data_IF_404476454285
#
_entry.id   IF_404476454285
#
_cell.length_a   1.000
_cell.length_b   1.000
_cell.length_c   1.000
_cell.angle_alpha   90.00
_cell.angle_beta   90.00
_cell.angle_gamma   90.00
#
_symmetry.space_group_name_H-M   'P 1'
#
loop_
_entity.id
_entity.type
_entity.pdbx_description
1 polymer ?
#
# COMPACT_ATOMS: atom_id res chain seq x y z
N UNK A 1 6.91 34.68 23.87
CA UNK A 1 7.21 33.07 24.26
C UNK A 1 7.61 32.63 22.89
N UNK A 2 8.45 31.93 22.85
CA UNK A 2 8.76 31.56 21.49
C UNK A 2 8.13 30.20 21.28
N UNK A 3 7.51 29.63 20.52
CA UNK A 3 7.11 28.48 19.87
C UNK A 3 7.82 27.63 19.14
N UNK A 4 7.91 26.06 19.33
CA UNK A 4 8.68 25.61 18.25
C UNK A 4 8.51 25.56 16.71
N UNK A 5 7.80 25.94 16.59
CA UNK A 5 6.91 26.14 15.16
C UNK A 5 7.04 23.98 14.24
N UNK A 6 7.10 23.85 15.00
CA UNK A 6 7.77 22.27 14.35
C UNK A 6 6.56 21.06 14.97
N UNK A 7 6.11 20.22 14.51
CA UNK A 7 5.34 19.36 14.55
C UNK A 7 5.79 18.14 14.33
N UNK A 8 6.10 16.82 15.14
CA UNK A 8 6.49 15.50 14.59
C UNK A 8 7.60 15.65 13.80
N UNK A 9 8.54 16.52 14.63
CA UNK A 9 9.95 16.71 14.27
C UNK A 9 11.08 15.84 15.30
N UNK A 10 10.58 15.87 16.21
CA UNK A 10 11.15 14.90 18.06
C UNK A 10 11.09 13.47 17.28
N UNK A 11 11.89 12.74 17.29
CA UNK A 11 11.50 11.10 16.49
C UNK A 11 12.49 10.68 17.57
N UNK A 12 12.19 9.52 18.02
CA UNK A 12 12.71 8.68 19.00
C UNK A 12 13.09 7.54 18.31
N UNK A 13 14.47 6.81 18.40
CA UNK A 13 14.89 5.72 17.96
C UNK A 13 14.94 4.76 19.03
N UNK A 14 14.89 3.31 18.27
CA UNK A 14 15.08 1.86 18.73
C UNK A 14 15.86 1.98 20.55
N UNK A 15 16.92 2.31 20.58
CA UNK A 15 17.77 2.89 21.51
C UNK A 15 17.21 3.71 22.58
N UNK A 16 17.14 4.51 22.18
CA UNK A 16 16.50 5.72 23.19
C UNK A 16 15.06 4.90 23.99
N UNK A 17 14.42 4.84 23.17
CA UNK A 17 13.26 3.52 23.62
C UNK A 17 13.29 2.30 24.42
N UNK A 18 14.54 1.76 24.12
CA UNK A 18 14.63 0.29 24.89
C UNK A 18 15.93 0.65 26.18
N UNK A 19 16.52 2.41 26.27
CA UNK A 19 16.77 2.81 27.16
C UNK A 19 15.74 3.54 28.48
N UNK A 20 15.12 4.04 27.94
CA UNK A 20 13.91 4.54 29.04
C UNK A 20 13.37 3.81 29.18
N UNK A 21 12.55 2.48 28.59
CA UNK A 21 11.91 1.55 29.18
C UNK A 21 12.76 0.66 30.20
N UNK A 22 14.09 0.22 30.33
CA UNK A 22 15.10 -0.28 31.16
C UNK A 22 14.73 1.09 32.52
N UNK A 23 15.48 2.14 32.43
CA UNK A 23 14.79 3.66 33.19
C UNK A 23 13.67 2.96 34.13
N UNK A 24 12.90 3.28 33.56
CA UNK A 24 11.16 3.06 34.06
C UNK A 24 11.48 1.45 35.02
N UNK A 25 11.92 0.34 34.69
CA UNK A 25 11.65 -0.82 34.76
C UNK A 25 12.79 -0.87 36.14
N UNK A 26 13.60 0.33 36.36
CA UNK A 26 14.58 0.10 37.44
C UNK A 26 15.97 -0.05 37.38
N UNK A 27 16.74 -0.12 36.09
CA UNK A 27 17.78 -0.20 35.93
C UNK A 27 18.07 1.06 35.31
N UNK A 28 19.95 1.63 35.92
CA UNK A 28 20.20 2.76 35.70
C UNK A 28 21.67 2.52 34.36
N UNK A 29 21.23 3.96 33.72
CA UNK A 29 22.10 3.74 32.78
C UNK A 29 23.48 2.96 32.41
N UNK A 30 24.16 2.90 33.75
CA UNK A 30 25.54 2.16 33.93
C UNK A 30 25.53 0.74 34.01
N UNK A 31 24.08 0.36 34.47
CA UNK A 31 23.76 -1.28 34.58
C UNK A 31 23.35 -1.89 33.22
N UNK A 32 23.31 -1.49 31.85
CA UNK A 32 22.76 -1.58 30.73
C UNK A 32 24.05 -2.58 30.39
N UNK A 33 24.15 -3.50 30.22
CA UNK A 33 24.71 -4.78 29.60
C UNK A 33 24.35 -4.58 27.78
N UNK A 34 24.89 -4.98 27.24
CA UNK A 34 25.05 -5.84 25.26
C UNK A 34 23.45 -6.84 25.80
N UNK A 35 23.74 -7.15 26.82
CA UNK A 35 22.25 -8.62 27.04
C UNK A 35 21.25 -8.03 27.15
N UNK A 36 20.77 -7.12 27.74
CA UNK A 36 19.89 -6.27 28.59
C UNK A 36 19.27 -5.58 26.83
N UNK A 37 20.70 -4.74 26.07
CA UNK A 37 19.87 -3.66 24.69
C UNK A 37 19.21 -4.94 24.01
N UNK A 38 20.00 -6.22 23.77
CA UNK A 38 19.35 -7.37 22.78
C UNK A 38 17.87 -7.92 23.57
N UNK A 39 18.17 -8.34 24.74
CA UNK A 39 16.84 -8.84 24.90
C UNK A 39 15.35 -7.25 25.24
N UNK A 40 15.73 -5.96 25.20
CA UNK A 40 15.42 -4.74 25.13
C UNK A 40 14.54 -5.45 23.51
N UNK A 41 15.39 -5.08 22.94
CA UNK A 41 15.19 -5.12 21.04
C UNK A 41 14.28 -6.55 20.63
N UNK A 42 14.53 -7.41 21.39
CA UNK A 42 13.65 -9.05 21.37
C UNK A 42 12.22 -8.49 21.84
N UNK A 43 12.29 -7.83 23.04
CA UNK A 43 11.11 -7.55 24.49
C UNK A 43 10.23 -6.35 23.39
N UNK A 44 10.47 -5.48 22.04
CA UNK A 44 9.85 -4.79 21.60
C UNK A 44 9.51 -5.11 20.35
N UNK A 45 9.99 -6.24 19.82
CA UNK A 45 10.14 -6.77 18.97
C UNK A 45 8.52 -7.81 19.05
N UNK A 46 8.22 -8.71 19.98
CA UNK A 46 7.21 -9.28 20.57
C UNK A 46 5.98 -8.42 21.08
N UNK A 47 6.40 -7.16 21.29
CA UNK A 47 5.42 -5.82 21.71
C UNK A 47 4.54 -5.61 20.54
N UNK A 48 5.35 -4.97 19.77
CA UNK A 48 5.37 -5.02 18.15
C UNK A 48 3.89 -6.16 17.70
N UNK A 49 4.58 -6.83 17.85
CA UNK A 49 3.57 -8.49 17.06
C UNK A 49 2.94 -8.48 17.79
N UNK A 50 2.62 -8.77 19.27
CA UNK A 50 1.15 -8.40 19.90
C UNK A 50 -0.18 -7.42 19.76
N UNK A 51 0.55 -6.30 19.54
CA UNK A 51 -0.13 -5.33 19.42
C UNK A 51 -0.59 -5.55 18.03
N UNK A 52 -0.22 -5.83 16.73
CA UNK A 52 -0.95 -6.19 15.31
C UNK A 52 -1.61 -6.89 15.37
N UNK A 53 -1.89 -8.06 16.99
CA UNK A 53 -2.89 -9.32 16.99
C UNK A 53 -4.23 -8.62 17.81
N UNK A 54 -4.17 -7.23 18.55
CA UNK A 54 -5.18 -6.69 19.51
C UNK A 54 -6.21 -6.23 18.50
N UNK A 55 -6.61 -6.36 17.22
CA UNK A 55 -7.00 -5.55 16.35
C UNK A 55 -6.63 -4.61 15.27
N UNK A 56 -7.87 -3.77 14.01
CA UNK A 56 -7.36 -3.67 13.36
C UNK A 56 -6.67 -1.54 13.68
N UNK A 57 -5.20 -1.91 12.94
CA UNK A 57 -4.49 -0.50 13.00
C UNK A 57 -4.70 0.04 11.91
N UNK A 58 -5.51 1.28 12.30
CA UNK A 58 -5.71 2.19 10.70
C UNK A 58 -4.80 2.23 10.01
N UNK A 59 -3.64 2.89 10.30
CA UNK A 59 -2.48 2.88 10.09
C UNK A 59 -1.30 2.14 9.10
N UNK A 60 -2.26 0.57 9.76
CA UNK A 60 -1.63 -0.42 8.78
C UNK A 60 -2.56 -0.59 7.56
N UNK A 61 -3.88 -0.11 7.04
CA UNK A 61 -4.23 0.02 6.12
C UNK A 61 -3.89 0.42 5.09
N UNK A 62 -3.91 -0.33 3.71
CA UNK A 62 -3.24 0.33 2.90
C UNK A 62 -4.24 0.19 1.24
N UNK A 63 -4.49 1.07 0.69
CA UNK A 63 -5.50 1.10 -0.74
C UNK A 63 -3.87 0.76 -1.88
N UNK A 64 -4.41 -0.45 -2.09
CA UNK A 64 -3.27 -0.68 -3.06
C UNK A 64 -4.44 -1.55 -4.67
N UNK A 65 -3.61 -1.49 -5.78
CA UNK A 65 -4.19 -1.28 -6.77
C UNK A 65 -3.40 -2.40 -7.58
N UNK A 66 -4.32 -3.36 -8.28
CA UNK A 66 -3.82 -4.16 -8.98
C UNK A 66 -4.56 -4.64 -10.68
N UNK A 67 -3.46 -4.69 -11.50
CA UNK A 67 -4.44 -5.00 -12.89
C UNK A 67 -4.68 -6.24 -13.13
N UNK A 68 -5.79 -6.54 -13.62
CA UNK A 68 -6.61 -7.74 -13.93
C UNK A 68 -5.39 -8.36 -15.40
N UNK A 69 -5.12 -10.02 -15.00
CA UNK A 69 -4.91 -10.78 -15.70
C UNK A 69 -5.98 -11.21 -16.53
N UNK A 70 -5.81 -11.87 -17.86
CA UNK A 70 -6.87 -13.20 -19.07
C UNK A 70 -6.74 -14.11 -17.93
N UNK A 71 -8.02 -14.87 -17.66
CA UNK A 71 -8.07 -15.54 -16.41
C UNK A 71 -7.25 -16.22 -15.58
N UNK A 72 -6.90 -14.97 -14.73
CA UNK A 72 -6.23 -15.20 -13.70
C UNK A 72 -7.41 -15.64 -12.49
N UNK A 73 -7.09 -16.40 -12.01
CA UNK A 73 -8.18 -17.08 -10.53
C UNK A 73 -7.16 -16.53 -9.75
N UNK A 74 -5.77 -16.62 -9.07
CA UNK A 74 -5.35 -16.52 -8.34
C UNK A 74 -4.15 -15.28 -8.19
N UNK A 75 -4.56 -14.06 -7.56
CA UNK A 75 -3.85 -12.74 -7.38
C UNK A 75 -2.79 -13.40 -6.10
N UNK A 76 -1.32 -12.99 -6.31
CA UNK A 76 -0.58 -13.17 -5.01
C UNK A 76 -0.09 -11.66 -4.66
N UNK A 77 -0.58 -11.29 -3.32
CA UNK A 77 -0.38 -10.48 -2.55
C UNK A 77 1.31 -10.52 -1.94
N UNK A 78 1.38 -9.49 -1.46
CA UNK A 78 2.79 -9.12 -0.88
C UNK A 78 2.51 -9.82 0.67
N UNK A 79 3.95 -10.54 1.19
CA UNK A 79 4.17 -11.62 1.82
C UNK A 79 3.95 -10.72 3.12
N UNK A 80 3.78 -9.73 3.15
CA UNK A 80 3.38 -8.77 4.25
C UNK A 80 2.27 -8.47 4.65
N UNK A 81 1.09 -8.88 3.74
CA UNK A 81 -0.32 -8.58 3.83
C UNK A 81 -0.71 -9.51 5.21
N UNK A 82 -1.49 -9.52 5.86
CA UNK A 82 -2.69 -9.92 7.15
C UNK A 82 -3.50 -10.18 6.69
N UNK A 83 -4.41 -9.18 6.36
CA UNK A 83 -5.90 -9.33 5.48
C UNK A 83 -6.06 -8.87 4.57
N UNK A 84 -6.93 -8.93 3.82
CA UNK A 84 -7.70 -8.11 2.70
C UNK A 84 -9.26 -7.62 3.25
N UNK A 85 -8.68 -6.59 3.53
CA UNK A 85 -10.49 -5.45 4.42
C UNK A 85 -11.42 -5.42 3.42
N UNK A 86 -11.37 -5.05 2.61
CA UNK A 86 -12.42 -4.38 1.45
C UNK A 86 -11.51 -4.75 -0.26
N UNK A 87 -12.47 -5.38 -1.11
CA UNK A 87 -12.22 -5.74 -2.11
C UNK A 87 -13.16 -5.04 -3.28
N UNK A 88 -12.63 -4.49 -4.77
CA UNK A 88 -13.52 -3.99 -5.07
C UNK A 88 -12.86 -4.30 -6.42
N UNK A 89 -13.84 -4.39 -7.81
CA UNK A 89 -14.00 -4.65 -9.11
C UNK A 89 -13.60 -2.89 -9.24
N UNK A 90 -12.49 -2.53 -10.31
CA UNK A 90 -12.89 -1.30 -10.81
C UNK A 90 -13.05 -1.19 -12.37
N UNK A 91 -13.91 -0.37 -12.72
CA UNK A 91 -13.73 -0.69 -14.47
C UNK A 91 -12.75 0.47 -15.25
N UNK A 92 -12.26 0.64 -15.76
CA UNK A 92 -11.47 1.41 -16.35
C UNK A 92 -11.45 1.26 -17.50
N UNK A 93 -12.02 3.09 -17.96
CA UNK A 93 -12.66 3.36 -18.83
C UNK A 93 -11.14 4.08 -19.88
N UNK A 94 -10.64 3.50 -20.53
CA UNK A 94 -9.46 4.04 -21.46
C UNK A 94 -10.13 5.31 -22.41
N UNK A 95 -8.81 6.38 -21.81
CA UNK A 95 -9.20 7.83 -22.56
C UNK A 95 -8.89 7.59 -24.17
N UNK A 96 -9.61 7.87 -25.20
CA UNK A 96 -9.31 7.95 -26.59
C UNK A 96 -8.09 8.86 -26.12
N UNK A 97 -7.28 8.28 -27.04
CA UNK A 97 -5.88 9.50 -27.42
C UNK A 97 -6.20 10.26 -28.36
N UNK A 98 -5.62 11.43 -28.58
CA UNK A 98 -5.30 11.90 -30.51
C UNK A 98 -4.21 12.13 -30.63
N UNK A 99 -3.57 11.62 -30.13
CA UNK A 99 -2.24 11.48 -30.31
C UNK A 99 -1.11 10.39 -29.07
N UNK A 100 -0.28 10.01 -29.72
CA UNK A 100 0.45 9.69 -28.90
C UNK A 100 1.78 10.08 -28.95
N UNK A 101 2.40 10.63 -27.71
CA UNK A 101 3.86 11.32 -27.32
C UNK A 101 4.86 10.52 -26.92
N UNK A 102 6.10 10.81 -27.31
CA UNK A 102 6.76 11.99 -28.40
C UNK A 102 6.16 11.63 -29.76
N UNK A 103 5.90 12.62 -30.60
CA UNK A 103 5.45 12.36 -31.72
C UNK A 103 6.37 12.04 -32.81
N UNK A 104 7.91 12.29 -32.42
CA UNK A 104 8.97 11.57 -32.86
C UNK A 104 9.18 10.37 -32.53
N UNK A 105 9.04 9.74 -31.43
CA UNK A 105 8.91 8.40 -31.49
C UNK A 105 8.06 7.34 -32.04
N UNK A 106 8.51 6.48 -33.50
CA UNK A 106 7.94 5.97 -33.94
C UNK A 106 6.77 4.73 -33.50
N UNK A 107 7.52 4.36 -32.07
CA UNK A 107 7.07 3.36 -31.36
C UNK A 107 6.09 3.87 -30.51
N UNK A 108 5.72 4.62 -29.85
CA UNK A 108 5.15 5.26 -29.08
C UNK A 108 3.35 5.18 -29.34
N UNK A 109 3.32 4.83 -30.59
CA UNK A 109 1.55 4.78 -30.39
C UNK A 109 1.14 2.83 -30.06
N UNK A 110 2.47 2.34 -29.83
CA UNK A 110 2.15 0.65 -29.95
C UNK A 110 1.97 0.71 -28.36
N UNK A 111 2.04 1.95 -27.60
CA UNK A 111 2.03 2.15 -26.09
C UNK A 111 0.17 1.83 -25.59
N UNK A 112 -0.80 2.34 -26.57
CA UNK A 112 -2.08 2.45 -26.48
C UNK A 112 -2.97 2.00 -27.26
N UNK A 113 -2.12 1.05 -28.20
CA UNK A 113 -2.92 -0.02 -29.06
C UNK A 113 -4.08 -1.21 -28.68
N UNK A 114 -3.39 -1.73 -27.13
CA UNK A 114 -4.17 -2.45 -26.03
C UNK A 114 -3.87 -3.91 -27.03
N UNK A 115 -2.56 -3.90 -27.40
CA UNK A 115 -1.86 -5.07 -27.76
C UNK A 115 -0.38 -5.52 -27.03
N UNK A 116 -0.41 -6.17 -25.89
CA UNK A 116 0.65 -6.42 -25.05
C UNK A 116 1.92 -7.09 -25.77
N UNK A 117 1.95 -8.10 -27.08
CA UNK A 117 3.18 -7.97 -27.77
C UNK A 117 4.06 -6.63 -28.14
N UNK A 118 3.26 -5.86 -28.24
CA UNK A 118 3.97 -4.24 -28.67
C UNK A 118 4.50 -4.01 -27.84
N UNK A 119 5.53 -3.20 -27.37
CA UNK A 119 6.01 -1.97 -26.57
C UNK A 119 7.04 -1.25 -27.55
N UNK A 120 7.21 -0.11 -26.67
CA UNK A 120 7.96 1.09 -27.09
C UNK A 120 8.62 1.80 -25.67
N UNK A 121 10.32 1.53 -26.67
CA UNK A 121 11.03 2.53 -25.58
C UNK A 121 11.75 3.71 -25.70
N UNK A 122 11.90 4.39 -24.54
CA UNK A 122 12.04 5.85 -24.35
C UNK A 122 13.78 6.27 -25.30
N UNK A 123 13.81 6.90 -25.53
CA UNK A 123 15.04 7.75 -25.79
C UNK A 123 15.71 8.40 -24.77
N UNK A 124 17.18 8.66 -24.60
CA UNK A 124 18.11 9.23 -23.36
C UNK A 124 17.51 10.60 -23.16
N UNK A 125 17.30 11.22 -24.46
CA UNK A 125 17.13 12.83 -24.60
C UNK A 125 15.28 12.85 -23.99
N UNK A 126 14.70 12.27 -24.52
CA UNK A 126 13.23 11.62 -24.22
C UNK A 126 12.43 10.81 -23.31
N UNK A 127 12.69 11.07 -21.87
CA UNK A 127 13.21 9.76 -20.83
C UNK A 127 11.55 10.07 -20.67
N UNK A 128 10.55 10.54 -21.34
CA UNK A 128 8.92 9.42 -21.09
C UNK A 128 7.90 9.12 -22.37
N UNK A 129 6.91 8.70 -21.96
CA UNK A 129 5.76 8.72 -22.39
C UNK A 129 4.88 9.17 -22.02
N UNK A 130 3.70 9.53 -23.06
CA UNK A 130 2.40 10.69 -22.82
C UNK A 130 1.51 10.33 -24.33
N UNK A 131 0.46 10.88 -23.88
CA UNK A 131 -0.76 11.25 -24.98
C UNK A 131 -1.07 12.85 -24.86
N UNK A 132 -1.46 13.17 -26.30
CA UNK A 132 -2.48 14.26 -26.59
C UNK A 132 -4.17 13.73 -26.12
N UNK A 133 -4.85 14.64 -25.33
CA UNK A 133 -6.33 14.43 -25.41
C UNK A 133 -7.11 15.48 -26.24
N UNK A 134 -8.28 15.16 -27.15
CA UNK A 134 -8.82 16.26 -27.63
C UNK A 134 -10.18 15.89 -27.76
N UNK A 135 -10.98 16.40 -26.70
CA UNK A 135 -11.05 17.63 -25.85
C UNK A 135 -10.11 17.34 -24.76
N UNK A 136 -9.66 18.07 -24.36
CA UNK A 136 -9.34 17.94 -22.29
C UNK A 136 -10.00 17.20 -21.30
N UNK A 137 -9.46 16.28 -20.79
CA UNK A 137 -9.46 15.23 -19.96
C UNK A 137 -9.09 15.23 -18.86
N UNK A 138 -9.88 14.96 -17.32
CA UNK A 138 -9.50 14.60 -16.33
C UNK A 138 -8.99 13.32 -16.41
N UNK A 139 -7.80 13.00 -15.95
CA UNK A 139 -7.20 11.77 -15.79
C UNK A 139 -7.25 11.47 -14.02
N UNK A 140 -7.62 10.09 -14.02
CA UNK A 140 -7.47 9.78 -12.16
C UNK A 140 -7.02 8.89 -12.02
N UNK A 141 -6.61 7.92 -13.05
CA UNK A 141 -5.54 6.49 -12.90
C UNK A 141 -4.83 6.50 -13.90
N UNK A 142 -3.57 6.30 -13.94
CA UNK A 142 -2.69 5.93 -15.21
C UNK A 142 -2.05 4.70 -14.61
N UNK A 143 -2.23 3.31 -15.62
CA UNK A 143 -1.83 2.34 -15.51
C UNK A 143 -0.77 2.28 -16.56
N UNK A 144 0.08 1.41 -16.14
CA UNK A 144 1.64 0.72 -17.10
C UNK A 144 1.64 -1.07 -17.17
N UNK A 145 1.86 -0.98 -18.43
CA UNK A 145 2.00 -2.27 -18.39
C UNK A 145 4.01 -2.54 -19.06
N UNK A 146 4.81 -3.56 -18.10
CA UNK A 146 6.15 -3.28 -18.12
C UNK A 146 6.45 -4.04 -19.47
N UNK A 147 7.94 -3.96 -19.85
CA UNK A 147 8.56 -4.45 -20.44
C UNK A 147 9.47 -5.08 -20.06
N UNK A 148 10.19 -6.07 -19.66
CA UNK A 148 11.65 -5.96 -19.49
C UNK A 148 12.06 -7.31 -20.44
N UNK A 149 12.87 -7.27 -20.28
CA UNK A 149 14.10 -8.21 -21.11
C UNK A 149 15.11 -9.27 -20.77
N UNK A 150 14.93 -10.33 -20.65
CA UNK A 150 15.95 -10.97 -20.18
C UNK A 150 15.12 -12.60 -19.28
N UNK A 151 15.70 -13.37 -18.74
CA UNK A 151 15.09 -14.70 -18.11
C UNK A 151 13.66 -14.50 -17.70
N UNK A 152 13.20 -15.36 -17.45
CA UNK A 152 11.99 -15.50 -16.74
C UNK A 152 12.13 -15.19 -15.35
N UNK A 153 11.13 -14.10 -14.78
CA UNK A 153 11.61 -13.67 -13.45
C UNK A 153 12.02 -12.22 -13.26
N UNK A 154 13.03 -11.88 -14.38
CA UNK A 154 13.60 -10.70 -14.71
C UNK A 154 12.77 -9.21 -14.25
N UNK A 155 13.52 -8.61 -13.79
CA UNK A 155 12.38 -7.27 -13.04
C UNK A 155 13.52 -6.12 -13.59
N UNK A 156 12.37 -4.94 -13.46
CA UNK A 156 13.11 -3.42 -13.48
C UNK A 156 11.88 -2.60 -13.03
N UNK A 157 13.21 -1.69 -12.43
CA UNK A 157 12.49 -0.57 -11.58
C UNK A 157 12.00 0.64 -11.99
N UNK A 158 10.97 1.25 -11.84
CA UNK A 158 10.15 2.52 -12.70
C UNK A 158 10.57 3.28 -11.27
N UNK A 159 11.34 4.75 -11.63
CA UNK A 159 10.77 5.63 -10.73
C UNK A 159 10.20 7.34 -11.50
N UNK A 160 9.07 6.77 -10.96
CA UNK A 160 8.00 7.79 -12.33
C UNK A 160 7.29 9.03 -11.89
N UNK A 161 7.48 10.45 -12.47
CA UNK A 161 6.69 11.65 -12.03
C UNK A 161 5.66 11.46 -12.94
N UNK A 162 4.17 11.99 -12.94
CA UNK A 162 3.36 12.23 -13.63
C UNK A 162 3.13 14.06 -13.74
N UNK A 163 3.42 14.35 -15.09
CA UNK A 163 3.23 15.80 -15.58
C UNK A 163 2.01 16.01 -16.53
N UNK A 164 1.83 17.32 -16.11
CA UNK A 164 0.68 17.25 -17.09
C UNK A 164 1.11 18.77 -17.95
N UNK A 165 0.40 19.09 -19.12
CA UNK A 165 0.65 20.32 -19.86
C UNK A 165 -0.51 20.62 -20.44
N UNK A 166 -0.86 21.97 -20.75
CA UNK A 166 -1.90 23.39 -21.75
C UNK A 166 -1.30 22.85 -22.79
N UNK A 167 -0.36 23.27 -23.21
CA UNK A 167 0.26 23.77 -24.64
C UNK A 167 1.46 22.38 -24.83
N UNK A 168 1.63 21.22 -24.22
CA UNK A 168 2.76 20.67 -24.92
C UNK A 168 3.73 20.70 -24.68
N UNK A 169 4.62 21.83 -24.49
CA UNK A 169 5.87 22.62 -23.78
C UNK A 169 6.02 22.94 -22.48
N UNK A 170 5.10 23.38 -21.89
CA UNK A 170 5.62 23.86 -21.04
C UNK A 170 4.53 22.85 -19.73
N UNK A 171 5.52 21.72 -19.00
CA UNK A 171 5.13 20.66 -18.18
C UNK A 171 5.45 20.79 -16.82
N UNK A 172 4.14 20.57 -16.21
CA UNK A 172 4.39 20.76 -14.38
C UNK A 172 4.01 19.46 -14.31
N UNK A 173 4.95 19.15 -12.88
CA UNK A 173 5.14 17.68 -12.26
C UNK A 173 3.60 17.83 -11.22
N UNK A 174 2.71 16.99 -11.66
CA UNK A 174 1.85 16.87 -10.56
C UNK A 174 1.74 16.08 -9.42
N UNK A 175 2.65 14.80 -9.61
CA UNK A 175 2.99 13.74 -9.04
C UNK A 175 4.01 12.76 -8.92
N UNK A 176 4.44 12.75 -8.02
CA UNK A 176 5.47 11.33 -7.97
C UNK A 176 5.13 10.31 -7.20
N UNK A 177 6.02 9.47 -7.79
CA UNK A 177 5.86 7.98 -7.73
C UNK A 177 6.57 7.18 -6.78
N UNK A 178 6.67 6.47 -5.85
CA UNK A 178 7.09 5.87 -4.84
C UNK A 178 7.47 4.67 -6.25
N UNK A 179 9.16 4.02 -6.02
CA UNK A 179 9.47 3.25 -6.65
C UNK A 179 9.16 2.14 -6.96
N UNK A 180 8.78 1.46 -7.87
CA UNK A 180 7.86 0.03 -8.24
C UNK A 180 8.59 -0.71 -8.82
N UNK A 181 9.03 -1.60 -8.44
CA UNK A 181 9.92 -3.28 -9.44
C UNK A 181 8.78 -4.07 -9.85
N UNK A 182 8.75 -4.47 -11.26
CA UNK A 182 7.92 -5.26 -11.56
C UNK A 182 8.64 -6.03 -12.94
N UNK A 183 7.80 -7.10 -13.13
CA UNK A 183 8.16 -8.21 -14.17
C UNK A 183 7.67 -7.89 -15.20
N UNK A 184 8.15 -8.80 -16.58
CA UNK A 184 7.42 -8.70 -17.89
C UNK A 184 5.97 -8.56 -17.96
N UNK A 185 5.05 -8.05 -18.36
CA UNK A 185 3.64 -7.89 -19.12
C UNK A 185 3.02 -7.94 -17.16
N UNK A 186 3.75 -7.15 -16.55
CA UNK A 186 2.89 -7.11 -15.22
C UNK A 186 2.45 -5.75 -15.01
N UNK A 187 0.97 -5.29 -15.00
CA UNK A 187 0.48 -4.16 -14.90
C UNK A 187 0.38 -3.75 -13.02
N UNK A 188 1.11 -2.31 -13.05
CA UNK A 188 0.92 -0.91 -12.20
C UNK A 188 0.00 0.11 -12.45
N UNK A 189 -1.10 0.03 -11.64
CA UNK A 189 -2.25 1.26 -11.46
C UNK A 189 -1.45 2.05 -10.35
N UNK A 190 -1.75 3.28 -10.58
CA UNK A 190 -1.00 4.62 -10.24
C UNK A 190 -2.56 5.83 -9.94
N UNK A 191 -3.29 5.54 -8.31
CA UNK A 191 -4.12 6.85 -8.61
C UNK A 191 -3.11 8.42 -8.70
N UNK A 192 -4.41 9.11 -9.25
CA UNK A 192 -3.67 10.47 -9.66
C UNK A 192 -4.55 11.38 -8.61
N UNK A 193 -4.25 12.17 -7.32
CA UNK A 193 -4.33 12.63 -6.34
C UNK A 193 -4.94 13.96 -6.84
N UNK A 194 -4.34 14.53 -8.02
CA UNK A 194 -4.49 16.21 -8.48
C UNK A 194 -4.44 16.08 -9.76
N UNK A 195 -6.04 15.98 -10.33
CA UNK A 195 -6.49 15.80 -11.45
C UNK A 195 -7.04 17.09 -12.72
N UNK A 196 -6.09 18.00 -12.96
CA UNK A 196 -6.40 18.91 -13.81
C UNK A 196 -6.75 18.53 -15.20
N UNK A 197 -7.67 19.34 -15.49
CA UNK A 197 -8.55 19.13 -17.20
C UNK A 197 -7.43 19.93 -17.97
N UNK A 198 -6.29 19.40 -18.52
CA UNK A 198 -5.19 19.39 -19.26
C UNK A 198 -5.49 18.69 -20.80
N UNK A 199 -5.07 18.68 -21.67
CA UNK A 199 -4.31 18.40 -23.17
C UNK A 199 -3.44 17.06 -23.22
N UNK A 200 -2.24 17.65 -22.22
CA UNK A 200 -1.63 16.77 -22.72
C UNK A 200 -1.25 16.14 -20.65
N UNK A 201 -0.80 14.54 -21.18
CA UNK A 201 -0.30 14.01 -20.20
C UNK A 201 0.92 13.16 -20.50
N UNK A 202 2.02 12.92 -19.83
CA UNK A 202 3.01 12.01 -19.46
C UNK A 202 3.66 11.40 -17.88
N UNK A 203 3.85 10.18 -18.37
CA UNK A 203 4.83 9.60 -17.69
C UNK A 203 6.04 9.67 -17.49
N UNK A 204 7.02 10.31 -16.87
CA UNK A 204 8.41 11.01 -17.25
C UNK A 204 9.29 9.69 -15.92
N UNK A 205 10.57 9.23 -16.76
CA UNK A 205 11.24 8.48 -15.84
C UNK A 205 12.62 9.18 -15.14
N UNK A 206 12.80 8.97 -14.00
CA UNK A 206 13.38 10.24 -12.96
C UNK A 206 14.56 9.90 -12.63
N UNK A 207 15.49 8.81 -12.62
CA UNK A 207 16.50 8.03 -12.30
C UNK A 207 16.89 7.13 -13.22
N UNK A 208 16.62 6.47 -14.38
CA UNK A 208 16.87 5.61 -15.20
C UNK A 208 16.97 6.40 -16.67
N UNK A 209 18.03 6.34 -17.61
CA UNK A 209 18.32 6.81 -19.03
C UNK A 209 17.09 6.87 -19.72
N UNK A 210 16.79 5.78 -20.13
CA UNK A 210 15.31 4.96 -20.66
C UNK A 210 14.51 4.01 -19.95
N UNK A 211 13.05 4.10 -20.40
CA UNK A 211 12.73 3.26 -20.40
C UNK A 211 11.42 2.32 -21.21
N UNK A 212 11.36 1.19 -20.64
CA UNK A 212 10.51 0.35 -21.66
C UNK A 212 9.17 -0.11 -21.38
N UNK A 213 8.21 0.44 -22.06
CA UNK A 213 6.67 -0.08 -21.55
C UNK A 213 5.99 -0.79 -22.86
N UNK A 214 5.14 -1.99 -22.28
CA UNK A 214 4.21 -2.55 -23.56
C UNK A 214 2.70 -1.54 -23.75
N UNK A 215 2.53 -1.33 -22.66
CA UNK A 215 1.32 -0.51 -22.63
C UNK A 215 1.18 0.74 -21.77
N UNK A 216 0.67 1.79 -21.83
CA UNK A 216 0.08 2.82 -21.27
C UNK A 216 -1.20 2.92 -20.67
N UNK A 217 -2.14 3.38 -19.67
CA UNK A 217 -3.34 3.81 -19.81
C UNK A 217 -3.72 4.81 -19.20
N UNK A 218 -4.41 5.80 -19.55
CA UNK A 218 -5.04 6.64 -18.79
C UNK A 218 -6.35 6.69 -18.74
N UNK A 219 -6.60 6.56 -17.63
CA UNK A 219 -8.07 6.32 -17.20
C UNK A 219 -8.74 7.30 -16.70
N UNK A 220 -10.52 7.40 -16.25
CA UNK A 220 -11.51 7.45 -15.56
C UNK A 220 -11.93 6.40 -15.36
N UNK A 221 -11.93 6.23 -13.69
CA UNK A 221 -12.82 5.21 -13.31
C UNK A 221 -14.34 5.91 -13.35
N UNK A 222 -15.20 4.89 -13.76
CA UNK A 222 -16.06 5.08 -13.94
C UNK A 222 -17.12 4.44 -12.94
N UNK A 223 -16.90 3.13 -12.25
CA UNK A 223 -17.58 2.54 -11.65
C UNK A 223 -16.02 1.51 -11.01
N UNK A 224 -16.82 1.58 -8.89
CA UNK A 224 -16.18 1.14 -8.58
C UNK A 224 -17.23 -0.35 -7.74
N UNK A 225 -17.05 -1.34 -8.06
CA UNK A 225 -18.27 -2.61 -7.61
C UNK A 225 -17.56 -3.34 -6.51
N UNK A 226 -18.02 -3.52 -5.23
CA UNK A 226 -17.48 -3.86 -4.21
C UNK A 226 -17.79 -5.66 -4.60
N UNK A 227 -16.79 -6.93 -4.28
CA UNK A 227 -16.46 -7.83 -4.20
C UNK A 227 -17.02 -8.73 -2.92
N UNK A 228 -18.12 -9.31 -3.07
CA UNK A 228 -18.35 -10.31 -1.88
C UNK A 228 -17.44 -11.21 -1.23
N UNK A 229 -16.42 -11.65 -0.05
CA UNK A 229 -15.78 -12.21 0.42
C UNK A 229 -16.47 -13.54 0.45
N UNK A 230 -15.81 -14.46 -0.09
CA UNK A 230 -16.32 -16.02 0.58
C UNK A 230 -15.27 -16.37 1.74
N UNK A 231 -15.95 -17.74 2.61
CA UNK A 231 -15.09 -18.49 3.06
C UNK A 231 -14.07 -19.58 2.38
N UNK A 232 -12.89 -20.24 2.82
CA UNK A 232 -13.06 -21.20 2.51
C UNK A 232 -13.64 -22.40 1.65
N UNK A 233 -14.35 -22.72 2.33
CA UNK A 233 -15.40 -23.61 2.20
C UNK A 233 -16.25 -23.01 0.97
N UNK A 234 -16.91 -22.42 0.83
CA UNK A 234 -17.89 -21.74 0.10
C UNK A 234 -17.04 -21.82 -1.46
N UNK A 235 -16.15 -21.42 -1.53
CA UNK A 235 -15.43 -20.83 -2.38
C UNK A 235 -14.66 -22.30 -2.83
N UNK A 236 -14.55 -23.19 -2.64
CA UNK A 236 -14.05 -24.84 -2.97
C UNK A 236 -15.42 -26.07 -3.48
N UNK A 237 -16.40 -25.03 -3.19
CA UNK A 237 -17.98 -25.72 -2.94
C UNK A 237 -18.06 -25.29 -4.64
N UNK A 238 -17.94 -24.03 -5.43
CA UNK A 238 -17.97 -23.89 -6.80
C UNK A 238 -17.66 -24.75 -7.76
N UNK A 239 -18.47 -25.16 -8.50
CA UNK A 239 -18.51 -26.33 -9.47
C UNK A 239 -17.70 -25.95 -10.36
N UNK A 240 -17.75 -24.43 -11.07
CA UNK A 240 -16.28 -24.22 -12.11
C UNK A 240 -15.80 -23.20 -11.49
N UNK A 241 -14.62 -23.02 -11.29
CA UNK A 241 -13.21 -22.44 -10.70
C UNK A 241 -12.16 -21.68 -11.87
N UNK A 242 -12.60 -21.93 -13.06
CA UNK A 242 -12.22 -21.61 -14.09
C UNK A 242 -13.48 -20.89 -15.29
N UNK A 243 -14.41 -20.58 -14.54
CA UNK A 243 -15.50 -20.00 -15.20
C UNK A 243 -15.25 -18.46 -15.54
N UNK A 244 -15.54 -17.87 -16.17
CA UNK A 244 -14.61 -16.47 -17.10
C UNK A 244 -16.00 -15.61 -17.34
N UNK A 245 -15.96 -14.57 -16.87
CA UNK A 245 -16.48 -13.44 -17.06
C UNK A 245 -15.94 -11.80 -17.52
N UNK A 246 -16.40 -10.89 -17.53
CA UNK A 246 -16.46 -9.64 -17.79
C UNK A 246 -15.59 -8.97 -16.11
N UNK A 247 -15.98 -9.53 -15.24
CA UNK A 247 -15.93 -8.87 -13.86
C UNK A 247 -16.04 -10.45 -12.88
N UNK A 248 -15.22 -10.07 -11.98
CA UNK A 248 -15.25 -10.98 -10.74
C UNK A 248 -16.27 -10.60 -9.89
N UNK A 249 -16.88 -11.53 -9.03
CA UNK A 249 -18.16 -10.75 -8.14
C UNK A 249 -17.50 -11.01 -6.47
N UNK A 250 -17.11 -12.00 -6.68
CA UNK A 250 -16.48 -12.97 -5.39
C UNK A 250 -15.39 -12.96 -4.81
N UNK A 251 -14.61 -13.23 -3.41
CA UNK A 251 -12.77 -13.63 -4.15
C UNK A 251 -13.15 -14.54 -2.27
N UNK A 252 -12.02 -15.11 -2.51
CA UNK A 252 -12.18 -15.93 -1.24
C UNK A 252 -10.03 -15.21 -0.99
N UNK A 253 -9.62 -15.42 0.22
CA UNK A 253 -8.43 -14.51 0.90
C UNK A 253 -7.69 -15.94 1.47
N UNK A 254 -6.57 -16.54 1.24
CA UNK A 254 -6.22 -17.26 1.63
C UNK A 254 -5.09 -16.54 2.38
N UNK A 255 -4.80 -17.00 4.03
CA UNK A 255 -4.12 -16.65 5.05
C UNK A 255 -2.79 -17.66 4.91
N UNK A 256 -1.90 -17.89 4.08
CA UNK A 256 -0.64 -18.20 3.88
C UNK A 256 -0.03 -17.59 4.10
N UNK A 257 1.50 -18.05 4.62
CA UNK A 257 2.90 -17.15 4.58
C UNK A 257 2.79 -16.29 3.31
N UNK A 258 3.05 -17.00 2.25
CA UNK A 258 2.07 -16.00 0.57
C UNK A 258 1.34 -16.01 0.75
N UNK A 259 0.37 -15.13 1.10
CA UNK A 259 -0.95 -14.59 0.82
C UNK A 259 -1.37 -14.84 -0.27
N UNK A 260 -2.32 -14.77 -0.76
CA UNK A 260 -3.33 -14.96 -2.16
C UNK A 260 -4.72 -14.51 -1.93
N UNK A 261 -5.21 -14.03 -3.21
CA UNK A 261 -6.65 -13.70 -3.31
C UNK A 261 -6.99 -14.47 -4.61
N UNK A 262 -8.03 -15.50 -4.10
CA UNK A 262 -8.54 -15.83 -5.14
C UNK A 262 -9.82 -15.51 -5.87
N UNK A 263 -10.08 -15.35 -6.95
CA UNK A 263 -11.30 -14.53 -7.99
C UNK A 263 -12.17 -15.21 -8.51
N UNK A 264 -13.78 -15.23 -8.17
CA UNK A 264 -14.63 -16.28 -9.03
C UNK A 264 -15.49 -15.01 -9.12
N UNK A 265 -16.25 -14.77 -10.64
CA UNK A 265 -15.34 -15.53 -11.66
C UNK A 265 -14.48 -15.19 -12.54
N UNK A 266 -13.34 -15.95 -13.16
CA UNK A 266 -11.96 -15.35 -13.24
C UNK A 266 -12.17 -13.88 -14.50
N UNK A 267 -11.70 -13.33 -14.31
CA UNK A 267 -11.36 -11.59 -15.60
C UNK A 267 -11.36 -12.84 -16.92
N UNK A 268 -12.08 -11.84 -17.71
CA UNK A 268 -11.99 -12.45 -19.43
C UNK A 268 -11.45 -11.58 -19.85
N UNK A 269 -10.08 -10.35 -19.59
CA UNK A 269 -9.88 -9.01 -19.96
C UNK A 269 -8.42 -9.01 -19.20
N UNK A 270 -7.49 -8.19 -19.74
CA UNK A 270 -6.38 -7.43 -18.93
C UNK A 270 -6.26 -6.38 -18.69
N UNK A 271 -7.28 -5.32 -19.24
CA UNK A 271 -7.72 -4.17 -18.53
C UNK A 271 -8.27 -3.53 -17.88
N UNK A 272 -8.51 -4.00 -16.70
CA UNK A 272 -9.04 -3.75 -15.71
C UNK A 272 -8.56 -4.20 -14.29
N UNK A 273 -9.09 -3.18 -12.95
CA UNK A 273 -8.08 -3.69 -11.86
C UNK A 273 -8.95 -3.79 -10.13
N UNK A 274 -8.34 -3.97 -9.83
CA UNK A 274 -8.52 -4.51 -7.98
C UNK A 274 -8.42 -3.13 -7.68
N UNK A 275 -8.97 -2.65 -7.05
CA UNK A 275 -8.54 -1.85 -5.69
C UNK A 275 -9.19 -2.89 -4.44
N UNK A 276 -7.79 -2.87 -3.44
CA UNK A 276 -7.83 -3.30 -2.39
C UNK A 276 -7.31 -2.69 -1.35
N UNK A 277 -8.09 -2.98 -0.10
CA UNK A 277 -7.84 -2.46 1.02
C UNK A 277 -7.15 -3.15 2.03
N UNK A 278 -5.59 -3.93 1.82
CA UNK A 278 -4.97 -4.39 2.87
C UNK A 278 -4.53 -4.25 3.68
N UNK A 279 -4.52 -5.14 5.12
CA UNK A 279 -3.81 -4.77 6.22
C UNK A 279 -2.36 -5.56 6.19
N UNK A 280 -1.37 -4.54 6.76
CA UNK A 280 -0.19 -4.81 6.23
C UNK A 280 0.46 -5.45 7.55
N UNK A 281 1.35 -6.38 7.69
CA UNK A 281 1.91 -6.63 8.81
C UNK A 281 2.89 -5.30 9.37
N UNK A 282 3.12 -4.79 10.77
CA UNK A 282 3.80 -4.18 11.21
C UNK A 282 5.46 -4.06 10.62
N UNK A 283 6.15 -3.29 10.82
CA UNK A 283 7.40 -3.49 9.99
C UNK A 283 8.13 -3.26 11.74
N UNK A 284 9.67 -4.63 11.35
CA UNK A 284 9.99 -4.87 12.24
C UNK A 284 11.10 -3.87 12.65
N UNK A 285 11.36 -4.12 14.08
CA UNK A 285 12.48 -3.07 14.91
C UNK A 285 13.60 -2.98 14.11
N UNK A 286 14.43 -3.74 13.02
CA UNK A 286 15.48 -3.47 12.69
C UNK A 286 16.36 -2.90 13.39
N UNK A 287 17.30 -2.06 13.16
CA UNK A 287 18.41 -1.15 13.92
C UNK A 287 18.19 -0.75 15.06
N UNK A 288 18.92 -0.50 16.01
CA UNK A 288 18.98 0.48 17.33
C UNK A 288 18.92 2.09 16.67
N UNK A 289 19.30 2.58 15.40
CA UNK A 289 19.09 3.55 15.05
C UNK A 289 18.14 3.75 14.59
N UNK A 290 17.54 2.79 13.91
CA UNK A 290 16.15 3.06 13.25
C UNK A 290 14.41 3.57 14.18
N UNK A 291 14.15 4.05 13.62
CA UNK A 291 12.76 4.67 14.17
C UNK A 291 11.53 3.59 14.23
N UNK A 292 11.06 3.78 15.12
CA UNK A 292 9.67 2.22 15.19
C UNK A 292 8.37 2.91 14.22
N UNK A 293 7.83 2.49 13.30
CA UNK A 293 7.10 2.64 11.61
C UNK A 293 5.51 2.33 13.34
N UNK A 294 5.35 3.46 13.76
CA UNK A 294 4.26 3.63 14.76
C UNK A 294 3.50 5.37 15.10
N UNK A 295 2.44 5.44 15.09
CA UNK A 295 2.10 6.81 15.14
C UNK A 295 2.41 7.46 16.07
N UNK A 296 2.52 8.54 16.61
CA UNK A 296 2.89 9.13 17.80
C UNK A 296 2.21 9.02 19.03
N UNK A 297 0.94 8.88 18.95
CA UNK A 297 -0.19 8.49 19.40
C UNK A 297 0.28 7.21 20.55
N UNK A 298 0.75 6.13 19.87
CA UNK A 298 1.32 4.82 20.23
C UNK A 298 2.52 5.01 21.01
N UNK A 299 3.45 5.72 20.83
CA UNK A 299 4.79 5.57 21.18
C UNK A 299 4.84 5.33 22.83
N UNK A 300 4.11 5.91 23.12
CA UNK A 300 3.43 6.40 24.89
C UNK A 300 3.59 4.86 25.53
N UNK A 301 2.16 4.24 25.01
CA UNK A 301 1.81 3.10 25.20
C UNK A 301 3.07 2.12 24.64
N UNK A 302 3.45 1.67 23.96
CA UNK A 302 4.53 0.90 23.36
C UNK A 302 5.62 1.19 24.11
N UNK A 303 6.09 2.22 24.42
CA UNK A 303 7.52 2.75 25.91
C UNK A 303 6.84 1.28 26.97
N UNK A 304 5.47 1.85 27.79
CA UNK A 304 5.08 1.68 28.81
C UNK A 304 4.44 -0.07 28.94
N UNK A 305 4.35 -0.56 28.20
CA UNK A 305 4.13 -1.73 27.82
C UNK A 305 5.72 -3.03 27.54
N UNK A 306 7.12 -1.99 27.11
CA UNK A 306 7.76 -2.54 27.13
C UNK A 306 8.73 -2.29 28.45
N UNK A 307 8.67 -1.47 29.03
CA UNK A 307 8.68 -1.28 30.70
C UNK A 307 8.65 -2.09 31.52
N UNK A 308 7.09 -2.48 31.30
CA UNK A 308 6.51 -3.67 31.92
C UNK A 308 7.53 -5.21 31.90
N UNK A 309 7.40 -5.14 30.54
CA UNK A 309 7.60 -7.05 29.98
C UNK A 309 9.25 -6.78 30.32
N UNK A 310 10.01 -5.56 30.40
CA UNK A 310 11.12 -5.82 31.14
C UNK A 310 11.39 -5.61 32.36
N UNK A 311 10.50 -5.11 33.50
CA UNK A 311 10.63 -5.39 34.77
C UNK A 311 10.35 -7.21 34.90
N UNK A 312 9.99 -7.61 34.23
CA UNK A 312 9.65 -9.03 34.61
C UNK A 312 10.63 -9.57 34.15
N UNK A 313 11.92 -9.45 33.66
CA UNK A 313 13.49 -9.69 33.04
C UNK A 313 14.35 -9.52 34.41
N UNK A 314 13.85 -8.30 35.02
CA UNK A 314 14.99 -8.15 36.58
C UNK A 314 14.98 -8.24 37.21
N UNK A 315 15.65 -9.68 37.88
CA UNK A 315 15.34 -10.02 39.12
C UNK A 315 15.09 -8.95 40.39
N UNK A 316 15.53 -7.93 40.47
CA UNK A 316 15.82 -7.25 41.62
C UNK A 316 14.79 -5.93 41.41
N UNK A 317 13.84 -5.87 40.43
CA UNK A 317 12.63 -5.45 41.09
C UNK A 317 11.27 -5.67 41.90
N UNK A 318 10.98 -4.42 42.39
CA UNK A 318 9.73 -5.30 43.17
C UNK A 318 8.41 -5.12 43.02
N UNK A 319 8.09 -6.30 42.99
CA UNK A 319 6.51 -6.77 43.04
C UNK A 319 5.44 -5.55 42.45
N UNK A 320 5.37 -4.29 43.41
CA UNK A 320 4.49 -3.39 43.65
C UNK A 320 4.97 -2.53 42.31
N UNK A 321 6.27 -2.17 41.66
CA UNK A 321 6.51 -1.40 40.64
C UNK A 321 5.98 -2.41 39.48
N UNK A 322 5.87 -3.97 39.50
CA UNK A 322 5.77 -4.32 38.14
C UNK A 322 4.32 -4.48 37.81
N UNK A 323 3.53 -3.97 39.69
CA UNK A 323 2.13 -4.00 39.01
C UNK A 323 1.84 -2.42 38.40
N UNK A 324 2.36 -1.59 39.11
CA UNK A 324 2.37 0.10 38.67
C UNK A 324 2.49 -0.16 37.45
N UNK A 325 3.74 -0.59 36.54
CA UNK A 325 3.95 -0.39 35.20
C UNK A 325 2.93 -1.50 33.98
N UNK A 326 1.99 -2.39 34.74
CA UNK A 326 1.50 -3.41 34.08
C UNK A 326 0.09 -2.18 34.12
N UNK A 327 -0.37 -1.50 35.33
CA UNK A 327 -0.98 -0.52 35.19
C UNK A 327 -1.45 0.32 34.43
N UNK A 328 -0.11 1.07 34.62
CA UNK A 328 0.24 1.91 33.61
C UNK A 328 0.14 1.53 32.64
N UNK A 329 0.58 0.73 31.38
CA UNK A 329 0.68 -0.01 30.35
C UNK A 329 -1.02 -0.38 29.76
N UNK A 330 -1.77 -0.86 30.61
CA UNK A 330 -3.06 -0.79 30.30
C UNK A 330 -4.16 0.52 29.97
N UNK A 331 -3.78 1.61 31.22
CA UNK A 331 -4.44 2.78 31.00
C UNK A 331 -4.02 3.43 29.70
N UNK A 332 -2.61 3.49 28.93
CA UNK A 332 -1.77 4.09 28.26
C UNK A 332 -2.49 3.60 26.59
N UNK A 333 -2.93 2.12 26.53
CA UNK A 333 -3.14 1.74 26.08
C UNK A 333 -4.25 1.76 25.66
N UNK A 334 -5.36 1.36 26.50
CA UNK A 334 -6.81 1.99 26.34
C UNK A 334 -7.18 3.34 26.05
N UNK A 335 -6.12 4.36 26.44
CA UNK A 335 -6.23 5.88 25.82
C UNK A 335 -5.66 5.75 24.80
N UNK A 336 -4.68 5.22 23.84
CA UNK A 336 -4.56 4.94 22.17
C UNK A 336 -5.17 4.32 21.65
N UNK A 337 -5.68 3.20 21.88
CA UNK A 337 -6.81 2.27 21.23
C UNK A 337 -8.06 3.01 21.29
N UNK A 338 -8.57 3.89 22.14
CA UNK A 338 -9.73 4.88 21.88
C UNK A 338 -9.62 6.09 21.21
N UNK A 339 -8.43 6.43 21.07
CA UNK A 339 -8.10 7.70 19.54
C UNK A 339 -8.05 6.93 18.55
N UNK A 340 -7.99 5.92 18.36
CA UNK A 340 -7.73 5.08 17.12
C UNK A 340 -8.94 4.69 16.50
N UNK A 341 -10.10 4.51 17.19
CA UNK A 341 -11.13 4.26 16.91
C UNK A 341 -11.70 5.37 15.54
N UNK A 342 -12.16 4.80 14.56
CA UNK A 342 -12.99 5.65 13.84
C UNK A 342 -14.27 6.15 14.02
N UNK A 343 -14.50 7.60 14.15
CA UNK A 343 -15.42 8.52 14.46
C UNK A 343 -16.58 9.24 13.94
N UNK A 344 -16.32 8.36 12.56
CA UNK A 344 -17.21 8.36 11.80
C UNK A 344 -19.05 7.94 12.38
N UNK A 345 -19.73 8.64 11.78
CA UNK A 345 -21.17 8.44 12.77
C UNK A 345 -21.64 7.19 11.71
N UNK A 346 -22.13 5.88 13.01
CA UNK A 346 -22.66 4.77 12.37
C UNK A 346 -24.18 4.92 12.21
N UNK A 347 -24.74 5.23 10.72
CA UNK A 347 -25.94 5.49 10.37
C UNK A 347 -26.78 3.91 10.08
N UNK A 348 -27.84 3.72 11.25
CA UNK A 348 -28.95 2.47 10.81
C UNK A 348 -29.81 3.22 10.45
N UNK A 349 -30.03 2.43 8.91
CA UNK A 349 -31.05 3.22 7.65
C UNK A 349 -31.17 1.73 7.42
N UNK A 350 -32.97 1.25 7.44
CA UNK A 350 -33.97 0.26 7.60
C UNK A 350 -33.46 0.02 5.88
N UNK A 351 -33.20 -0.85 5.21
CA UNK A 351 -33.45 -1.43 3.98
C UNK A 351 -34.77 -1.51 3.70
N UNK A 352 -35.68 -0.34 3.00
CA UNK A 352 -36.67 -0.67 2.82
C UNK A 352 -36.60 -0.78 1.56
N UNK A 353 -35.67 -1.27 0.55
CA UNK A 353 -35.42 -0.82 -1.03
C UNK A 353 -36.43 -2.22 -1.05
N UNK A 354 -37.12 -3.22 -0.76
CA UNK A 354 -37.93 -4.21 -0.70
C UNK A 354 -40.18 -3.70 -0.54
N UNK A 355 -39.80 -2.91 -0.24
CA UNK A 355 -40.61 -2.35 0.04
C UNK A 355 -41.38 -0.81 -0.91
N UNK A 356 -40.09 -0.60 -1.52
CA UNK A 356 -40.89 0.26 -2.74
C UNK A 356 -40.96 -0.20 -3.76
N UNK A 357 -41.81 -0.80 -4.77
CA UNK A 357 -42.36 -0.95 -5.77
C UNK A 357 -43.19 -0.26 -6.63
#
# INVERSE_FOLDING_TARGET
MSYSNTTGQTKINVDQLIQYAFREAGKTAEEMTPEYVQAGKQALFYNLQNLSNLGVNLWLLENQLYGTVEMQQKLTLPATTIDVREANWVYVQNLEIAEALPVDNIDAPALFDQNLDTYATSTEEENWFGAEFDPAQPVFYVGINAYVTGPLGSTTTYTLAYETSEDGITWTTQQYFDPVTLTDREWKYFYIYTTPNHSYYRLRETVADTFSLRQIVFSQSTQVIPLARLNRDDYWNLPNKQFASQRSLQYWYDRQIEPSMYLWPVPNNDFQMFQLVIEKQMMDVGSLTNEIYVPDRWIASIQASLSHKLSLQIPTVDMARIQYLEAQADKLFMQANNEERDKSPIYFQPNISYYTR
#
